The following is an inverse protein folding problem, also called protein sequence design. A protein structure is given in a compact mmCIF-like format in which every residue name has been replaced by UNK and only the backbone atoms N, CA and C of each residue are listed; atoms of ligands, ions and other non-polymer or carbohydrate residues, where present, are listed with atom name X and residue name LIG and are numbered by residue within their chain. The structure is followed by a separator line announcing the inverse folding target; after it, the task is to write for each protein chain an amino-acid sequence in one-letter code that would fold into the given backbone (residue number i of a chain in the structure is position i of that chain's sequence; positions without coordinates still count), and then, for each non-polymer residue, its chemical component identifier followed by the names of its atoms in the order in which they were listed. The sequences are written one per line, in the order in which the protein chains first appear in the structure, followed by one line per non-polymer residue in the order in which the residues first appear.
data_IF_123882517422
#
_entry.id   IF_123882517422
#
_cell.length_a   1.000
_cell.length_b   1.000
_cell.length_c   1.000
_cell.angle_alpha   90.00
_cell.angle_beta   90.00
_cell.angle_gamma   90.00
#
_symmetry.space_group_name_H-M   'P 1'
#
loop_
_entity.id
_entity.type
_entity.pdbx_description
1 polymer ?
#
# COMPACT_ATOMS: atom_id res chain seq x y z
N UNK A 1 -5.06 -3.85 -16.02
CA UNK A 1 -4.11 -2.28 -15.95
C UNK A 1 -3.21 -2.31 -14.97
N UNK A 2 -1.93 -1.95 -15.22
CA UNK A 2 -0.82 -1.81 -14.58
C UNK A 2 -0.54 -0.42 -14.09
N UNK A 3 -0.23 -0.08 -12.82
CA UNK A 3 -0.13 1.23 -12.17
C UNK A 3 1.27 1.15 -10.97
N UNK A 4 1.55 2.38 -11.24
CA UNK A 4 2.49 2.52 -10.30
C UNK A 4 2.07 4.18 -8.87
N UNK A 5 2.29 3.86 -8.02
CA UNK A 5 1.97 4.77 -6.79
C UNK A 5 3.25 5.67 -6.37
N UNK A 6 3.33 6.91 -6.21
CA UNK A 6 4.54 8.01 -6.17
C UNK A 6 3.79 9.00 -5.13
N UNK A 7 4.54 8.52 -4.13
CA UNK A 7 4.16 8.79 -2.54
C UNK A 7 2.93 7.68 -1.74
N UNK A 8 3.63 6.91 -1.06
CA UNK A 8 2.96 6.08 -0.23
C UNK A 8 2.90 6.81 1.37
N UNK A 9 2.13 7.53 1.26
CA UNK A 9 1.49 8.16 2.50
C UNK A 9 0.08 7.65 3.14
N UNK A 10 -0.86 8.49 3.35
CA UNK A 10 -2.21 8.18 3.67
C UNK A 10 -3.29 7.53 2.74
N UNK A 11 -3.61 8.32 1.62
CA UNK A 11 -3.96 8.29 0.38
C UNK A 11 -3.20 7.05 0.03
N UNK A 12 -1.54 7.01 -0.27
CA UNK A 12 -1.31 5.71 -1.28
C UNK A 12 -1.74 4.46 -0.52
N UNK A 13 -1.33 4.33 1.06
CA UNK A 13 -1.48 3.20 1.57
C UNK A 13 -3.10 2.90 1.30
N UNK A 14 -4.11 3.13 1.84
CA UNK A 14 -5.64 3.15 2.01
C UNK A 14 -5.49 2.96 0.33
N UNK A 15 -5.56 3.68 -0.84
CA UNK A 15 -5.66 3.21 -2.45
C UNK A 15 -5.21 1.89 -2.72
N UNK A 16 -4.11 1.41 -2.59
CA UNK A 16 -3.65 -0.31 -2.12
C UNK A 16 -4.24 -1.06 -1.44
N UNK A 17 -4.68 -0.82 -0.46
CA UNK A 17 -5.68 -1.69 0.27
C UNK A 17 -6.72 -2.03 -0.16
N UNK A 18 -7.38 -1.02 -0.91
CA UNK A 18 -8.75 -1.12 -1.94
C UNK A 18 -8.48 -1.83 -3.41
N UNK A 19 -7.33 -1.44 -3.80
CA UNK A 19 -7.20 -1.88 -4.92
C UNK A 19 -6.54 -3.12 -4.95
N UNK A 20 -6.10 -3.69 -4.08
CA UNK A 20 -5.69 -4.97 -3.78
C UNK A 20 -7.31 -6.24 -4.16
N UNK A 21 -8.64 -5.59 -3.92
CA UNK A 21 -9.64 -6.27 -4.04
C UNK A 21 -9.91 -6.28 -5.62
N UNK A 22 -9.80 -5.50 -6.26
CA UNK A 22 -9.76 -5.16 -7.89
C UNK A 22 -8.97 -6.16 -8.64
N UNK A 23 -9.50 -7.07 -9.10
CA UNK A 23 -8.98 -8.32 -10.21
C UNK A 23 -8.18 -7.63 -11.65
N UNK A 24 -8.90 -6.25 -11.91
CA UNK A 24 -8.36 -5.43 -13.23
C UNK A 24 -7.29 -5.08 -13.10
N UNK A 25 -6.58 -4.26 -11.97
CA UNK A 25 -5.71 -3.57 -11.88
C UNK A 25 -4.66 -4.25 -11.01
N UNK A 26 -3.59 -3.93 -11.53
CA UNK A 26 -2.51 -4.44 -10.80
C UNK A 26 -1.08 -3.42 -10.12
N UNK A 27 -1.03 -3.24 -9.11
CA UNK A 27 0.06 -1.87 -8.53
C UNK A 27 1.39 -2.51 -8.59
N UNK A 28 2.16 -2.27 -9.63
CA UNK A 28 3.81 -3.04 -9.62
C UNK A 28 4.75 -2.11 -9.81
N UNK A 29 4.52 -1.60 -8.89
CA UNK A 29 5.85 -0.03 -8.10
C UNK A 29 4.90 0.79 -6.91
N UNK A 30 5.85 1.31 -6.05
CA UNK A 30 5.69 2.15 -5.38
C UNK A 30 6.91 3.03 -4.97
N UNK A 31 6.59 4.59 -4.73
CA UNK A 31 8.24 4.78 -4.75
C UNK A 31 7.60 5.98 -3.46
N UNK A 32 8.31 5.84 -2.83
CA UNK A 32 8.56 6.98 -1.32
C UNK A 32 9.84 7.53 -1.22
N UNK A 33 10.12 8.20 -0.02
CA UNK A 33 11.45 9.07 0.53
C UNK A 33 11.99 8.35 1.67
N UNK A 34 11.51 6.82 1.70
CA UNK A 34 11.69 6.11 3.15
C UNK A 34 11.72 4.67 2.54
N UNK A 35 12.40 3.97 3.87
CA UNK A 35 13.01 2.68 3.34
C UNK A 35 11.53 1.50 3.09
N UNK A 36 11.67 0.44 2.81
CA UNK A 36 10.66 -0.39 2.45
C UNK A 36 10.32 -1.21 3.57
N UNK A 37 10.49 -1.64 4.92
CA UNK A 37 10.61 -2.23 5.83
C UNK A 37 9.71 -0.91 6.39
N UNK A 38 10.30 0.07 6.74
CA UNK A 38 9.02 1.54 7.06
C UNK A 38 7.70 1.40 6.15
N UNK A 39 7.86 1.18 5.14
CA UNK A 39 6.61 1.45 4.13
C UNK A 39 5.26 0.25 4.85
N UNK A 40 6.52 -1.19 4.61
CA UNK A 40 5.71 -2.02 4.85
C UNK A 40 5.09 -2.12 6.33
N UNK A 41 5.96 -1.31 7.45
CA UNK A 41 5.06 -1.59 8.44
C UNK A 41 3.90 -0.64 8.43
N UNK A 42 4.02 0.62 8.16
CA UNK A 42 3.12 1.57 7.88
C UNK A 42 1.92 1.40 7.21
N UNK A 43 2.11 0.24 6.36
CA UNK A 43 0.80 -0.10 5.13
C UNK A 43 0.37 -1.70 5.82
N UNK A 44 1.06 -2.20 7.03
CA UNK A 44 0.34 -3.63 7.94
C UNK A 44 -0.26 -2.91 8.61
N UNK A 45 0.22 -1.80 9.76
CA UNK A 45 -0.78 -1.23 10.82
C UNK A 45 -0.96 0.15 10.52
N UNK A 46 -2.52 0.77 10.53
CA UNK A 46 -2.75 2.02 10.35
C UNK A 46 -3.64 2.40 11.51
N UNK A 47 -3.15 3.18 12.01
CA UNK A 47 -4.44 3.80 13.32
C UNK A 47 -5.83 3.62 13.37
N UNK A 48 -5.67 4.61 12.07
CA UNK A 48 -7.73 4.76 11.38
C UNK A 48 -8.33 3.42 11.35
N UNK A 49 -7.54 2.76 10.24
CA UNK A 49 -8.43 2.15 9.65
C UNK A 49 -7.90 0.71 9.83
N UNK A 50 -7.05 0.18 11.08
CA UNK A 50 -6.72 -0.86 11.73
C UNK A 50 -5.35 -1.52 10.75
N UNK A 51 -5.18 -2.76 11.27
CA UNK A 51 -4.40 -3.75 10.50
C UNK A 51 -4.47 -4.49 9.31
N UNK A 52 -3.80 -4.11 8.37
CA UNK A 52 -4.34 -4.72 7.03
C UNK A 52 -4.05 -6.85 7.54
N UNK A 53 -5.12 -6.94 6.25
CA UNK A 53 -5.67 -8.54 6.78
C UNK A 53 -5.09 -9.47 6.03
N UNK A 54 -4.49 -9.11 5.33
CA UNK A 54 -3.45 -9.56 4.07
C UNK A 54 -1.85 -10.26 4.77
N UNK A 55 -1.15 -10.81 3.87
CA UNK A 55 -0.02 -10.89 4.19
C UNK A 55 0.82 -9.69 3.81
N UNK A 56 1.97 -9.20 4.39
CA UNK A 56 3.37 -8.07 4.05
C UNK A 56 4.60 -8.74 4.40
N UNK A 57 5.38 -8.95 3.16
CA UNK A 57 6.69 -9.48 3.46
C UNK A 57 7.68 -8.88 2.57
#
# INVERSE_FOLDING_TARGET
MKIAINGFGRIGRIFLRNILKNPAIQVIAINDLTDTQTLAHLFKYDSVHRGFKGTVS
#
